data_IF_284207124951
#
_entry.id   IF_284207124951
#
_cell.length_a   1.000
_cell.length_b   1.000
_cell.length_c   1.000
_cell.angle_alpha   90.00
_cell.angle_beta   90.00
_cell.angle_gamma   90.00
#
_symmetry.space_group_name_H-M   'P 1'
#
loop_
_entity.id
_entity.type
_entity.pdbx_description
1 polymer ?
#
# COMPACT_ATOMS: atom_id res chain seq x y z
N UNK A 1 -3.86 14.58 11.65
CA UNK A 1 -5.01 14.01 11.71
C UNK A 1 -5.50 13.03 9.90
N UNK A 2 -4.67 13.41 8.95
CA UNK A 2 -5.39 12.78 7.88
C UNK A 2 -4.42 11.38 7.74
N UNK A 3 -2.91 11.42 8.16
CA UNK A 3 -2.10 9.97 7.60
C UNK A 3 -2.26 9.84 9.21
N UNK A 4 -2.01 8.30 9.35
CA UNK A 4 -2.10 7.31 9.98
C UNK A 4 -1.50 5.97 9.77
N UNK A 5 -0.47 5.53 11.11
CA UNK A 5 0.04 4.35 10.51
C UNK A 5 -1.34 2.94 10.73
N UNK A 6 -1.09 2.03 9.59
CA UNK A 6 -2.09 1.64 9.65
C UNK A 6 -1.47 -0.20 9.39
N UNK A 7 -1.98 -1.38 9.91
CA UNK A 7 -1.98 -2.45 9.67
C UNK A 7 -2.50 -2.68 8.62
N UNK A 8 -1.83 -3.69 7.36
CA UNK A 8 -2.32 -3.91 6.12
C UNK A 8 -1.47 -5.68 5.69
N UNK A 9 -2.95 -6.00 5.33
CA UNK A 9 -2.63 -8.06 5.16
C UNK A 9 -2.19 -7.84 3.64
N UNK A 10 -0.98 -8.33 3.19
CA UNK A 10 -0.10 -8.45 2.19
C UNK A 10 -0.65 -9.95 1.82
N UNK A 11 -0.95 -10.37 0.33
CA UNK A 11 -0.27 -11.82 0.01
C UNK A 11 0.18 -11.47 -1.20
N UNK A 12 1.32 -12.44 -1.54
CA UNK A 12 2.46 -12.72 -2.80
C UNK A 12 1.59 -13.47 -4.09
N UNK A 13 0.52 -13.59 -3.80
CA UNK A 13 -0.35 -14.26 -5.12
C UNK A 13 -2.35 -13.85 -4.79
N UNK A 14 -2.56 -13.88 -5.74
CA UNK A 14 -4.22 -13.75 -5.46
C UNK A 14 -4.91 -15.04 -4.94
N UNK A 15 -6.56 -14.73 -4.61
CA UNK A 15 -6.79 -16.27 -4.50
C UNK A 15 -6.95 -16.95 -5.57
N UNK A 16 -7.10 -17.99 -5.77
CA UNK A 16 -6.79 -19.08 -6.54
C UNK A 16 -8.29 -19.73 -6.94
N UNK A 17 -8.96 -19.82 -8.04
CA UNK A 17 -10.38 -20.82 -7.83
C UNK A 17 -9.94 -21.57 -8.75
N UNK A 18 -10.28 -23.06 -8.57
CA UNK A 18 -9.82 -23.96 -8.93
C UNK A 18 -10.81 -24.91 -8.96
N UNK A 19 -11.31 -25.54 -9.80
CA UNK A 19 -12.78 -26.38 -10.10
C UNK A 19 -13.91 -26.81 -8.94
N UNK A 20 -13.81 -25.43 -8.47
CA UNK A 20 -15.10 -25.24 -6.86
C UNK A 20 -14.44 -25.15 -6.02
N UNK A 21 -13.57 -25.61 -5.26
CA UNK A 21 -12.33 -25.05 -4.68
C UNK A 21 -11.83 -23.69 -4.84
N UNK A 22 -11.79 -22.68 -3.58
CA UNK A 22 -10.98 -21.32 -3.96
C UNK A 22 -10.10 -21.90 -2.53
N UNK A 23 -8.68 -21.42 -3.19
CA UNK A 23 -7.41 -21.64 -2.39
C UNK A 23 -6.95 -19.92 -1.71
N UNK A 24 -7.15 -19.58 -0.67
CA UNK A 24 -6.63 -18.64 -0.36
C UNK A 24 -5.32 -18.76 0.40
N UNK A 25 -4.21 -18.08 -0.03
CA UNK A 25 -3.04 -18.36 0.24
C UNK A 25 -2.70 -17.04 1.66
N UNK A 26 -1.43 -17.95 2.19
CA UNK A 26 -1.21 -17.17 3.27
C UNK A 26 -1.08 -15.58 3.06
N UNK A 27 -1.30 -14.75 4.18
CA UNK A 27 -1.00 -13.65 4.00
C UNK A 27 0.13 -13.28 5.16
N UNK A 28 0.60 -12.10 5.21
CA UNK A 28 1.75 -11.50 6.16
C UNK A 28 0.64 -10.37 6.71
N UNK A 29 0.65 -9.72 8.00
CA UNK A 29 0.43 -8.73 8.46
C UNK A 29 1.65 -7.75 8.34
N UNK A 30 1.69 -6.22 7.92
CA UNK A 30 2.92 -5.35 7.50
C UNK A 30 2.17 -4.36 8.04
N UNK A 31 3.24 -3.21 8.57
CA UNK A 31 3.03 -2.10 9.62
C UNK A 31 3.15 -0.89 7.66
N UNK A 32 1.85 -0.36 7.98
CA UNK A 32 1.90 0.84 6.44
C UNK A 32 1.78 1.98 6.94
N UNK A 33 3.19 3.04 7.00
CA UNK A 33 2.99 4.40 7.42
C UNK A 33 2.10 5.22 6.79
N UNK A 34 1.55 6.01 7.44
CA UNK A 34 0.93 7.16 7.17
C UNK A 34 1.11 7.95 5.87
N UNK A 35 2.45 8.41 5.75
CA UNK A 35 2.76 9.20 4.50
C UNK A 35 4.42 8.66 4.65
N UNK A 36 4.51 9.21 3.38
CA UNK A 36 6.18 9.20 3.05
C UNK A 36 6.65 10.87 2.05
N UNK A 37 7.41 11.37 2.44
CA UNK A 37 7.22 12.88 1.88
C UNK A 37 8.29 13.48 2.02
N UNK A 38 8.77 13.37 0.37
CA UNK A 38 9.94 14.06 -0.11
C UNK A 38 9.96 15.56 -0.50
N UNK A 39 10.72 16.29 0.01
CA UNK A 39 10.47 18.06 -0.08
C UNK A 39 12.11 18.01 -1.39
N UNK A 40 11.20 18.37 -2.38
CA UNK A 40 12.48 18.57 -3.54
C UNK A 40 12.59 20.06 -3.77
N UNK A 41 13.63 20.49 -4.21
CA UNK A 41 14.23 21.73 -4.55
C UNK A 41 13.29 22.46 -5.76
N UNK A 42 12.79 24.03 -5.98
CA UNK A 42 12.42 23.83 -7.20
C UNK A 42 13.45 25.14 -7.43
N UNK A 43 13.58 24.80 -8.74
CA UNK A 43 14.32 25.59 -9.50
C UNK A 43 13.69 26.80 -10.19
N UNK A 44 12.34 26.94 -10.35
CA UNK A 44 11.63 28.10 -11.03
C UNK A 44 10.62 28.01 -10.35
N UNK A 45 9.63 29.42 -9.59
CA UNK A 45 8.18 29.16 -10.17
C UNK A 45 7.39 30.15 -10.35
N UNK A 46 6.85 30.12 -11.10
CA UNK A 46 5.78 31.36 -12.25
C UNK A 46 4.53 31.23 -11.20
N UNK A 47 4.12 32.39 -10.94
CA UNK A 47 2.50 31.96 -10.75
C UNK A 47 1.93 33.56 -11.39
N UNK A 48 0.58 33.30 -12.12
CA UNK A 48 -0.29 33.88 -13.09
C UNK A 48 -0.77 34.96 -12.00
#
# INVERSE_FOLDING_TARGET
>A
DNCHTRIQRVGSLPPVMESGESYVLATEEVEVGGAVIFVLDVVQFLKA
#
